data_IF_051322362649
#
_entry.id   IF_051322362649
#
_cell.length_a   1.000
_cell.length_b   1.000
_cell.length_c   1.000
_cell.angle_alpha   90.00
_cell.angle_beta   90.00
_cell.angle_gamma   90.00
#
_symmetry.space_group_name_H-M   'P 1'
#
loop_
_entity.id
_entity.type
_entity.pdbx_description
1 polymer ?
#
# COMPACT_ATOMS: atom_id res chain seq x y z
N UNK A 1 77.06 10.30 70.07
CA UNK A 1 76.25 9.17 70.06
C UNK A 1 74.79 8.67 69.75
N UNK A 2 74.50 9.08 68.65
CA UNK A 2 72.92 9.39 67.87
C UNK A 2 72.79 8.13 67.53
N UNK A 3 71.43 7.47 68.31
CA UNK A 3 70.76 6.31 68.12
C UNK A 3 70.20 6.45 67.05
N UNK A 4 70.50 5.37 66.00
CA UNK A 4 69.15 5.21 64.43
C UNK A 4 68.10 4.14 65.03
N UNK A 5 67.29 4.20 65.08
CA UNK A 5 66.54 3.70 65.09
C UNK A 5 65.81 2.87 64.22
N UNK A 6 65.88 1.70 63.58
CA UNK A 6 65.45 1.09 62.37
C UNK A 6 63.88 0.95 62.48
N UNK A 7 62.88 1.75 61.81
CA UNK A 7 61.88 1.55 61.39
C UNK A 7 61.58 0.16 60.84
N UNK A 8 61.01 -0.73 60.71
CA UNK A 8 60.11 -1.77 60.10
C UNK A 8 59.10 -1.49 59.87
N UNK A 9 59.08 -1.01 58.29
CA UNK A 9 57.41 -0.96 57.78
C UNK A 9 57.08 -2.50 57.57
N UNK A 10 55.61 -2.89 58.09
CA UNK A 10 55.18 -4.11 58.01
C UNK A 10 53.97 -3.60 56.82
N UNK A 11 54.61 -4.31 55.46
CA UNK A 11 53.47 -4.28 54.48
C UNK A 11 52.45 -5.42 54.32
N UNK A 12 51.27 -4.98 55.30
CA UNK A 12 50.35 -5.87 54.96
C UNK A 12 49.92 -6.42 53.64
N UNK A 13 49.58 -7.49 52.93
CA UNK A 13 49.42 -7.59 51.87
C UNK A 13 47.83 -8.00 52.31
N UNK A 14 46.76 -7.15 51.52
CA UNK A 14 45.58 -7.17 51.83
C UNK A 14 45.64 -8.48 50.97
N UNK A 15 44.71 -9.84 51.61
CA UNK A 15 44.34 -10.73 50.66
C UNK A 15 42.91 -10.37 49.96
N UNK A 16 43.50 -10.65 48.06
CA UNK A 16 42.03 -10.33 47.17
C UNK A 16 41.36 -10.96 47.76
N UNK A 17 40.43 -11.30 48.11
CA UNK A 17 39.13 -11.38 48.60
C UNK A 17 38.52 -12.38 46.98
N UNK A 18 39.03 -13.80 47.10
CA UNK A 18 38.46 -14.89 45.60
C UNK A 18 37.13 -14.46 45.28
N UNK A 19 37.23 -13.17 43.48
CA UNK A 19 35.62 -13.11 43.46
C UNK A 19 35.03 -14.36 43.00
N UNK A 20 33.95 -14.63 43.64
CA UNK A 20 32.74 -16.05 43.12
C UNK A 20 32.69 -15.89 41.36
N UNK A 21 33.71 -16.54 41.02
CA UNK A 21 33.49 -15.97 39.31
C UNK A 21 32.44 -17.64 39.33
N UNK A 22 31.62 -18.19 40.01
CA UNK A 22 31.15 -19.17 39.67
C UNK A 22 29.52 -19.06 39.78
N UNK A 23 29.07 -17.50 39.82
CA UNK A 23 27.42 -17.25 38.85
C UNK A 23 27.21 -17.28 37.57
N UNK A 24 28.30 -16.69 36.51
CA UNK A 24 28.19 -16.33 35.66
C UNK A 24 27.10 -17.52 35.19
N UNK A 25 27.60 -18.31 35.04
CA UNK A 25 26.93 -19.53 33.96
C UNK A 25 25.34 -19.74 34.81
N UNK A 26 25.41 -19.66 35.84
CA UNK A 26 23.76 -20.12 36.39
C UNK A 26 22.98 -18.70 35.70
N UNK A 27 23.43 -17.27 36.01
CA UNK A 27 22.56 -16.57 35.26
C UNK A 27 22.16 -16.83 33.55
N UNK A 28 23.72 -17.73 32.83
CA UNK A 28 23.05 -17.67 31.40
C UNK A 28 22.27 -18.91 31.03
N UNK A 29 22.39 -19.68 31.74
CA UNK A 29 21.41 -21.27 32.46
C UNK A 29 19.85 -20.76 32.56
N UNK A 30 19.89 -19.88 33.42
CA UNK A 30 18.41 -19.29 33.38
C UNK A 30 17.52 -18.45 32.44
N UNK A 31 18.51 -17.51 31.80
CA UNK A 31 18.47 -16.76 30.38
C UNK A 31 17.74 -17.46 29.35
N UNK A 32 19.02 -18.91 29.34
CA UNK A 32 18.31 -19.62 28.07
C UNK A 32 16.67 -20.74 28.48
N UNK A 33 16.99 -20.86 29.79
CA UNK A 33 16.04 -21.70 30.40
C UNK A 33 14.66 -20.65 30.32
N UNK A 34 14.62 -19.47 30.63
CA UNK A 34 13.61 -18.53 30.10
C UNK A 34 12.84 -18.69 28.70
N UNK A 35 14.42 -18.24 27.62
CA UNK A 35 13.73 -18.09 26.47
C UNK A 35 13.26 -19.38 26.42
N UNK A 36 13.63 -20.88 26.60
CA UNK A 36 13.47 -21.90 26.20
C UNK A 36 11.63 -22.12 26.72
N UNK A 37 11.20 -21.39 27.68
CA UNK A 37 9.58 -21.64 27.96
C UNK A 37 9.12 -20.62 27.25
N UNK A 38 9.75 -19.48 26.72
CA UNK A 38 9.18 -18.39 26.18
C UNK A 38 8.69 -18.99 25.01
N UNK A 39 9.22 -19.70 24.11
CA UNK A 39 9.30 -20.40 22.44
C UNK A 39 8.21 -21.67 22.90
N UNK A 40 8.42 -22.11 24.16
CA UNK A 40 7.23 -23.50 24.55
C UNK A 40 5.84 -22.80 24.55
N UNK A 41 5.86 -22.01 25.41
CA UNK A 41 4.67 -21.17 24.98
C UNK A 41 4.15 -20.60 24.16
N UNK A 42 4.60 -19.57 23.48
CA UNK A 42 4.43 -19.47 22.07
C UNK A 42 4.05 -20.98 21.43
N UNK A 43 4.95 -21.65 20.84
CA UNK A 43 4.57 -23.14 20.14
C UNK A 43 3.28 -23.78 20.62
N UNK A 44 3.11 -23.98 22.17
CA UNK A 44 2.01 -24.35 22.79
C UNK A 44 0.79 -23.56 22.39
N UNK A 45 0.57 -22.06 22.65
CA UNK A 45 -0.80 -21.32 22.37
C UNK A 45 -0.88 -21.46 20.54
N UNK A 46 -0.08 -21.56 19.35
CA UNK A 46 0.32 -21.61 18.50
C UNK A 46 -0.23 -22.94 17.93
N UNK A 47 0.00 -24.15 18.68
CA UNK A 47 -0.99 -25.31 18.77
C UNK A 47 -2.40 -25.51 19.27
N UNK A 48 -2.43 -24.39 20.17
CA UNK A 48 -3.89 -24.73 20.57
C UNK A 48 -5.09 -23.75 19.89
N UNK A 49 -4.12 -22.71 19.36
CA UNK A 49 -5.40 -22.19 18.66
C UNK A 49 -5.75 -22.05 16.84
N UNK A 50 -7.02 -22.12 16.51
CA UNK A 50 -7.84 -22.56 15.83
C UNK A 50 -7.01 -21.60 14.58
N UNK A 51 -7.11 -21.96 13.28
CA UNK A 51 -6.80 -21.43 12.19
C UNK A 51 -7.35 -20.20 11.62
N UNK A 52 -8.38 -19.85 12.08
CA UNK A 52 -8.84 -18.33 11.91
C UNK A 52 -8.25 -17.54 13.07
N UNK A 53 -7.82 -17.88 13.94
CA UNK A 53 -7.03 -16.94 15.17
C UNK A 53 -5.19 -16.88 14.85
N UNK A 54 -4.77 -17.99 14.34
CA UNK A 54 -3.65 -17.79 13.60
C UNK A 54 -3.57 -17.31 12.30
N UNK A 55 -4.51 -17.01 11.44
CA UNK A 55 -4.56 -16.13 10.38
C UNK A 55 -4.42 -14.94 10.69
N UNK A 56 -5.47 -14.43 11.83
CA UNK A 56 -5.34 -12.70 12.32
C UNK A 56 -4.02 -12.80 12.95
N UNK A 57 -3.16 -13.44 13.76
CA UNK A 57 -1.95 -13.09 14.27
C UNK A 57 -0.71 -13.34 12.84
N UNK A 58 -1.04 -14.26 12.20
CA UNK A 58 -0.06 -13.65 10.84
C UNK A 58 -0.47 -12.70 10.06
N UNK A 59 -1.51 -11.89 9.83
CA UNK A 59 -2.14 -10.56 9.56
C UNK A 59 -1.86 -9.54 10.21
N UNK A 60 -1.27 -9.45 11.58
CA UNK A 60 -0.93 -8.55 12.84
C UNK A 60 0.55 -8.45 12.38
N UNK A 61 1.36 -9.60 12.29
CA UNK A 61 2.54 -9.43 11.85
C UNK A 61 3.12 -8.79 10.10
N UNK A 62 2.11 -9.55 9.73
CA UNK A 62 2.26 -8.65 8.16
C UNK A 62 2.23 -7.18 8.00
N UNK A 63 1.11 -6.88 8.22
CA UNK A 63 0.51 -5.27 8.07
C UNK A 63 1.81 -4.67 8.88
N UNK A 64 2.81 -3.96 7.72
CA UNK A 64 3.59 -3.27 8.48
C UNK A 64 3.48 -1.97 9.18
N UNK A 65 3.84 -1.61 9.99
CA UNK A 65 3.52 -0.49 11.63
C UNK A 65 3.00 1.04 10.31
N UNK A 66 2.27 0.94 9.45
CA UNK A 66 2.11 2.22 8.56
C UNK A 66 0.75 2.52 8.85
N UNK A 67 -0.06 1.74 9.83
CA UNK A 67 -1.14 2.46 10.47
C UNK A 67 -1.27 3.53 11.32
N UNK A 68 0.30 3.79 11.70
CA UNK A 68 0.27 4.82 12.09
C UNK A 68 0.33 5.98 11.96
N UNK A 69 -0.04 6.39 10.79
CA UNK A 69 0.05 7.66 10.06
C UNK A 69 -2.07 8.27 9.52
N UNK A 70 -2.75 7.10 9.53
CA UNK A 70 -3.97 7.12 9.06
C UNK A 70 -4.92 7.38 10.44
N UNK A 71 -4.79 7.85 11.25
CA UNK A 71 -6.09 8.55 11.82
C UNK A 71 -6.71 7.54 12.83
N UNK A 72 -6.22 6.57 13.23
CA UNK A 72 -6.60 5.80 14.47
C UNK A 72 -7.59 6.31 15.38
N UNK A 73 -8.76 6.58 15.30
CA UNK A 73 -9.79 6.61 16.20
C UNK A 73 -9.22 5.63 17.56
N UNK A 74 -8.99 6.46 18.74
CA UNK A 74 -9.50 5.76 19.78
C UNK A 74 -8.39 4.34 20.24
N UNK A 75 -7.33 4.95 20.38
CA UNK A 75 -7.14 3.92 22.18
C UNK A 75 -6.61 4.57 23.23
N UNK A 76 -7.17 5.78 23.10
CA UNK A 76 -7.14 6.46 24.55
C UNK A 76 -8.31 7.00 25.06
N UNK A 77 -9.40 6.56 24.92
CA UNK A 77 -10.75 6.62 25.34
C UNK A 77 -10.86 5.38 26.57
N UNK A 78 -9.53 5.33 27.50
CA UNK A 78 -9.59 4.87 28.99
C UNK A 78 -8.96 5.81 29.63
N UNK A 79 -9.78 6.41 30.20
CA UNK A 79 -9.19 7.43 31.47
C UNK A 79 -10.71 6.83 31.78
N UNK A 80 -10.11 5.58 32.45
CA UNK A 80 -11.49 5.76 33.79
C UNK A 80 -10.17 4.67 34.46
N UNK A 81 -9.64 4.83 35.66
CA UNK A 81 -9.21 3.96 36.30
C UNK A 81 -9.34 2.50 36.99
N UNK A 82 -10.44 2.89 37.27
CA UNK A 82 -11.37 1.59 37.90
C UNK A 82 -12.93 1.41 36.99
N UNK A 83 -12.75 0.61 36.36
CA UNK A 83 -14.55 0.15 36.40
C UNK A 83 -15.22 -0.84 37.85
N UNK A 84 -15.74 -0.33 38.48
CA UNK A 84 -16.68 -0.81 39.69
C UNK A 84 -17.85 -0.38 39.75
N UNK A 85 -19.10 -0.30 39.42
CA UNK A 85 -20.28 -0.31 39.85
C UNK A 85 -21.47 0.51 39.13
N UNK A 86 -21.95 -0.62 38.46
CA UNK A 86 -23.56 -0.09 38.19
C UNK A 86 -23.64 -0.88 37.44
N UNK A 87 -25.02 -1.27 37.33
CA UNK A 87 -26.38 -1.77 36.39
C UNK A 87 -25.73 -2.71 35.16
N UNK A 88 -25.25 -3.88 35.61
CA UNK A 88 -25.82 -4.42 34.00
C UNK A 88 -25.03 -4.65 32.88
N UNK A 89 -23.02 -4.03 33.05
CA UNK A 89 -22.60 -3.87 31.96
C UNK A 89 -22.15 -5.13 31.09
N UNK A 90 -22.71 -6.25 31.39
CA UNK A 90 -22.23 -6.89 30.84
C UNK A 90 -22.78 -8.02 29.61
N UNK A 91 -24.27 -7.13 29.50
CA UNK A 91 -24.71 -7.28 28.30
C UNK A 91 -24.84 -6.32 27.19
N UNK A 92 -24.21 -5.31 27.11
CA UNK A 92 -24.02 -3.78 26.65
C UNK A 92 -22.78 -4.42 25.88
N UNK A 93 -21.65 -4.52 26.77
CA UNK A 93 -20.20 -5.28 26.22
C UNK A 93 -20.12 -6.04 25.39
N UNK A 94 -21.21 -7.34 25.52
CA UNK A 94 -21.04 -8.41 24.32
C UNK A 94 -21.72 -8.02 23.52
N UNK A 95 -22.74 -7.39 23.32
CA UNK A 95 -23.40 -6.77 21.86
C UNK A 95 -22.69 -5.83 21.16
N UNK A 96 -21.66 -4.58 21.80
CA UNK A 96 -21.35 -3.65 20.94
C UNK A 96 -19.73 -4.41 20.56
N UNK A 97 -19.22 -5.20 21.67
CA UNK A 97 -17.59 -5.86 20.93
C UNK A 97 -18.22 -7.23 19.68
N UNK A 98 -19.30 -7.59 19.72
CA UNK A 98 -19.72 -8.94 18.80
C UNK A 98 -20.04 -7.80 17.13
N UNK A 99 -20.45 -6.39 17.45
CA UNK A 99 -21.01 -5.68 16.28
C UNK A 99 -19.42 -5.15 15.78
N UNK A 100 -18.70 -5.31 16.52
CA UNK A 100 -17.52 -4.32 15.89
C UNK A 100 -16.76 -5.13 14.88
N UNK A 101 -16.45 -6.78 15.93
CA UNK A 101 -15.95 -7.66 15.65
C UNK A 101 -17.03 -8.19 14.16
N UNK A 102 -17.99 -8.20 14.06
CA UNK A 102 -18.78 -8.42 12.78
C UNK A 102 -19.04 -7.81 11.64
N UNK A 103 -18.69 -6.19 12.33
CA UNK A 103 -18.54 -5.04 11.22
C UNK A 103 -16.70 -5.45 10.58
N UNK A 104 -15.70 -6.11 11.41
CA UNK A 104 -14.50 -5.67 10.60
C UNK A 104 -14.50 -7.14 9.85
N UNK A 105 -15.14 -8.09 10.40
CA UNK A 105 -15.15 -9.44 9.77
C UNK A 105 -15.64 -9.25 8.23
N UNK A 106 -17.00 -7.67 8.16
CA UNK A 106 -17.74 -7.89 7.35
C UNK A 106 -16.62 -6.94 6.07
N UNK A 107 -15.82 -6.21 6.34
CA UNK A 107 -14.92 -5.26 6.02
C UNK A 107 -13.80 -6.04 5.28
N UNK A 108 -13.45 -6.41 6.07
CA UNK A 108 -12.13 -7.83 5.46
C UNK A 108 -12.91 -8.67 4.40
N UNK A 109 -13.72 -9.46 4.47
CA UNK A 109 -14.25 -10.22 3.80
C UNK A 109 -14.67 -9.24 2.19
N UNK A 110 -15.37 -8.14 2.12
CA UNK A 110 -15.42 -7.76 1.68
C UNK A 110 -14.49 -6.96 0.25
N UNK A 111 -12.88 -6.46 1.24
CA UNK A 111 -11.88 -6.94 0.66
C UNK A 111 -10.91 -7.58 -0.31
N UNK A 112 -11.09 -8.58 0.27
CA UNK A 112 -10.67 -10.25 -0.24
C UNK A 112 -11.89 -10.16 -1.31
N UNK A 113 -12.64 -10.18 -1.36
CA UNK A 113 -13.86 -10.74 -2.60
C UNK A 113 -13.35 -9.65 -3.71
N UNK A 114 -12.90 -8.01 -3.22
CA UNK A 114 -12.77 -6.76 -4.53
C UNK A 114 -11.65 -7.46 -4.89
N UNK A 115 -10.74 -7.75 -4.24
CA UNK A 115 -9.49 -8.35 -4.40
C UNK A 115 -9.19 -9.14 -5.51
N UNK A 116 -9.68 -10.55 -5.09
CA UNK A 116 -10.48 -11.41 -6.33
C UNK A 116 -11.00 -10.95 -7.39
N UNK A 117 -11.99 -10.10 -7.16
CA UNK A 117 -12.37 -9.77 -8.98
C UNK A 117 -11.67 -8.91 -9.41
N UNK A 118 -10.76 -7.90 -9.11
CA UNK A 118 -9.75 -7.34 -9.67
C UNK A 118 -8.36 -8.20 -10.66
N UNK A 119 -8.38 -9.53 -9.31
CA UNK A 119 -7.12 -10.74 -9.88
C UNK A 119 -7.85 -11.55 -11.65
N UNK A 120 -8.98 -11.57 -11.17
CA UNK A 120 -10.29 -12.22 -12.19
C UNK A 120 -10.21 -11.47 -13.29
N UNK A 121 -10.17 -10.30 -13.16
CA UNK A 121 -10.51 -9.48 -14.76
C UNK A 121 -8.88 -9.10 -15.02
N UNK A 122 -7.96 -9.16 -13.83
CA UNK A 122 -6.53 -9.12 -14.53
C UNK A 122 -6.37 -10.11 -15.49
N UNK A 123 -6.63 -11.10 -15.31
CA UNK A 123 -6.35 -12.76 -15.59
C UNK A 123 -7.21 -12.75 -16.97
N UNK A 124 -8.51 -12.21 -16.83
CA UNK A 124 -9.38 -12.21 -18.24
C UNK A 124 -8.57 -11.24 -19.14
N UNK A 125 -7.72 -9.93 -19.09
CA UNK A 125 -7.02 -9.67 -19.90
C UNK A 125 -5.88 -10.36 -20.38
N UNK A 126 -5.08 -10.79 -19.78
CA UNK A 126 -3.97 -11.43 -19.90
C UNK A 126 -4.85 -12.85 -21.01
N UNK A 127 -5.60 -13.56 -20.22
CA UNK A 127 -6.15 -14.38 -21.47
C UNK A 127 -7.07 -13.87 -22.73
N UNK A 128 -7.00 -12.73 -22.90
CA UNK A 128 -8.09 -12.16 -24.22
C UNK A 128 -6.52 -11.85 -24.82
N UNK A 129 -5.35 -11.37 -24.76
CA UNK A 129 -4.41 -10.82 -25.15
C UNK A 129 -3.69 -12.47 -25.64
N UNK A 130 -3.74 -13.48 -25.27
CA UNK A 130 -3.18 -14.73 -25.88
C UNK A 130 -3.80 -15.23 -26.72
N UNK A 131 -5.08 -15.17 -26.77
CA UNK A 131 -6.36 -15.79 -27.23
C UNK A 131 -6.41 -14.78 -29.10
N UNK A 132 -6.21 -13.91 -28.70
CA UNK A 132 -6.09 -13.07 -30.33
C UNK A 132 -4.68 -12.74 -30.80
N UNK A 133 -4.36 -13.29 -32.00
CA UNK A 133 -3.32 -13.13 -32.71
C UNK A 133 -2.83 -11.72 -32.82
N UNK A 134 -3.42 -11.02 -33.02
CA UNK A 134 -3.28 -9.39 -33.06
C UNK A 134 -2.56 -8.54 -31.68
N UNK A 135 -3.60 -9.14 -30.77
CA UNK A 135 -3.36 -8.35 -28.99
C UNK A 135 -1.79 -9.04 -28.56
N UNK A 136 -1.91 -10.19 -29.05
CA UNK A 136 -0.56 -11.58 -28.43
C UNK A 136 0.68 -10.91 -28.45
N UNK A 137 0.59 -9.68 -30.51
CA UNK A 137 1.65 -9.35 -30.81
C UNK A 137 2.31 -7.91 -29.16
N UNK A 138 0.88 -7.32 -28.69
CA UNK A 138 0.54 -5.84 -28.20
C UNK A 138 0.99 -6.15 -26.87
N UNK A 139 0.86 -7.69 -26.51
CA UNK A 139 1.17 -7.84 -24.68
C UNK A 139 2.33 -7.40 -23.85
N UNK A 140 3.27 -7.24 -25.10
CA UNK A 140 4.70 -7.21 -24.03
C UNK A 140 4.70 -5.56 -24.27
N UNK A 141 3.59 -4.81 -24.24
CA UNK A 141 3.64 -3.14 -24.37
C UNK A 141 2.33 -3.12 -23.35
N UNK A 142 2.14 -4.11 -22.55
CA UNK A 142 0.77 -4.35 -21.65
C UNK A 142 1.46 -4.52 -19.79
N UNK A 143 1.44 -3.68 -19.17
CA UNK A 143 1.90 -4.44 -17.43
C UNK A 143 0.40 -3.91 -16.94
N UNK A 144 0.72 -5.12 -15.74
CA UNK A 144 -0.53 -5.13 -15.29
C UNK A 144 0.00 -5.59 -13.69
N UNK A 145 -0.46 -4.37 -13.07
CA UNK A 145 -0.51 -4.70 -11.55
C UNK A 145 -1.36 -4.83 -10.49
N UNK A 146 -1.36 -5.24 -9.31
CA UNK A 146 -2.47 -5.29 -8.35
C UNK A 146 -1.61 -4.38 -7.14
N UNK A 147 -2.38 -2.68 -7.46
CA UNK A 147 -1.63 -2.04 -6.17
C UNK A 147 -2.64 -1.90 -4.94
N UNK A 148 -2.38 -0.92 -3.94
CA UNK A 148 -3.12 -0.62 -2.59
C UNK A 148 -4.48 0.28 -3.34
N UNK A 149 -4.30 0.67 -4.00
CA UNK A 149 -5.42 1.43 -5.08
C UNK A 149 -6.62 0.75 -6.10
N UNK A 150 -5.83 -0.29 -6.33
CA UNK A 150 -6.47 -1.20 -7.17
C UNK A 150 -5.93 -1.75 -7.91
N UNK A 151 -6.20 -2.27 -8.98
CA UNK A 151 -5.99 -2.99 -10.29
C UNK A 151 -5.18 -1.93 -11.62
N UNK A 152 -3.50 -1.71 -11.59
CA UNK A 152 -3.41 -0.57 -12.77
C UNK A 152 -3.15 -1.59 -14.03
N UNK A 153 -3.48 -0.77 -15.08
CA UNK A 153 -2.91 -1.19 -16.50
C UNK A 153 -2.12 -0.20 -17.03
N UNK A 154 -1.13 -0.48 -17.61
CA UNK A 154 -0.15 0.35 -18.56
C UNK A 154 0.37 -0.13 -19.45
N UNK A 155 -0.29 1.13 -20.66
CA UNK A 155 0.30 0.71 -21.99
C UNK A 155 1.43 1.22 -22.29
N UNK A 156 2.52 0.57 -22.71
CA UNK A 156 3.75 1.66 -23.00
C UNK A 156 3.81 1.24 -24.21
N UNK A 157 4.47 3.03 -24.62
CA UNK A 157 5.00 2.87 -26.31
C UNK A 157 6.31 2.27 -25.94
N UNK A 158 6.86 1.07 -27.22
CA UNK A 158 7.67 1.24 -28.03
C UNK A 158 8.39 1.56 -29.02
N UNK A 159 9.77 1.21 -29.97
CA UNK A 159 9.97 2.07 -31.45
C UNK A 159 9.20 1.11 -32.49
N UNK A 160 9.18 -0.26 -32.53
CA UNK A 160 8.15 -1.14 -33.24
C UNK A 160 6.59 -0.31 -32.80
N UNK A 161 6.26 -0.30 -32.28
CA UNK A 161 4.92 0.05 -31.87
C UNK A 161 4.31 0.91 -30.96
N UNK A 162 4.50 2.16 -31.61
CA UNK A 162 4.05 3.48 -31.25
C UNK A 162 2.38 3.28 -30.99
N UNK A 163 2.15 3.99 -29.32
CA UNK A 163 0.60 4.21 -29.01
C UNK A 163 0.34 5.39 -29.83
N UNK A 164 1.04 6.50 -29.75
CA UNK A 164 0.29 7.73 -30.21
C UNK A 164 1.54 8.08 -31.67
N UNK A 165 1.09 9.09 -32.46
CA UNK A 165 2.39 9.89 -33.16
C UNK A 165 3.26 10.75 -32.80
N UNK A 166 4.36 11.08 -32.95
CA UNK A 166 5.42 12.00 -32.68
C UNK A 166 4.90 13.33 -32.41
N UNK A 167 4.96 13.67 -31.07
CA UNK A 167 4.53 14.97 -30.52
C UNK A 167 3.05 14.81 -30.80
N UNK A 168 2.09 13.82 -31.33
CA UNK A 168 1.18 14.21 -31.28
C UNK A 168 0.34 13.10 -30.28
N UNK A 169 -1.10 13.62 -30.60
CA UNK A 169 -2.21 13.34 -29.51
C UNK A 169 -2.92 11.93 -30.80
N UNK A 170 -2.87 12.04 -31.47
CA UNK A 170 -3.57 10.93 -32.60
C UNK A 170 -3.34 9.40 -31.90
N UNK A 171 -4.23 8.92 -31.42
CA UNK A 171 -4.04 7.42 -31.88
C UNK A 171 -3.57 6.76 -32.77
N UNK A 172 -2.67 5.37 -32.05
CA UNK A 172 -2.22 4.56 -33.31
C UNK A 172 -2.88 3.53 -33.44
N UNK A 173 -3.30 2.59 -34.29
CA UNK A 173 -4.21 1.47 -34.41
C UNK A 173 -3.72 0.41 -33.48
N UNK A 174 -2.62 0.19 -33.20
CA UNK A 174 -2.21 -0.80 -32.36
C UNK A 174 -2.66 -0.43 -31.04
N UNK A 175 -2.39 1.13 -30.46
CA UNK A 175 -3.27 1.19 -28.94
C UNK A 175 -5.04 1.35 -29.13
N UNK A 176 -5.24 1.93 -30.49
CA UNK A 176 -6.73 1.16 -30.02
C UNK A 176 -7.55 0.09 -30.43
N UNK A 177 -6.53 -1.39 -31.09
CA UNK A 177 -6.99 -2.02 -30.52
C UNK A 177 -6.91 -2.78 -28.83
N UNK A 178 -6.36 -2.38 -28.29
CA UNK A 178 -5.85 -2.60 -27.03
C UNK A 178 -6.98 -1.93 -26.08
N UNK A 179 -6.90 -0.79 -26.33
CA UNK A 179 -8.29 0.36 -25.54
C UNK A 179 -9.39 -0.82 -25.67
N UNK A 180 -9.90 -0.81 -27.19
CA UNK A 180 -11.13 -1.79 -27.36
C UNK A 180 -10.88 -2.50 -26.77
N UNK A 181 -10.42 -3.73 -26.84
CA UNK A 181 -10.14 -4.96 -25.71
C UNK A 181 -10.13 -5.04 -24.48
N UNK A 182 -9.99 -3.90 -24.04
CA UNK A 182 -9.46 -3.64 -22.15
C UNK A 182 -11.28 -2.89 -22.30
N UNK A 183 -12.09 -2.46 -22.98
CA UNK A 183 -13.03 -1.57 -22.58
C UNK A 183 -14.11 -2.41 -22.25
N UNK A 184 -14.91 -3.59 -22.87
CA UNK A 184 -15.44 -4.77 -22.40
C UNK A 184 -15.17 -5.48 -20.89
N UNK A 185 -13.61 -5.39 -20.54
CA UNK A 185 -13.66 -5.90 -19.55
C UNK A 185 -13.75 -5.08 -18.33
N UNK A 186 -13.38 -3.75 -18.58
CA UNK A 186 -13.68 -3.00 -17.61
C UNK A 186 -14.78 -2.58 -17.08
N UNK A 187 -15.59 -2.54 -18.34
CA UNK A 187 -17.02 -2.35 -18.05
C UNK A 187 -18.04 -3.64 -17.49
N UNK A 188 -17.51 -5.09 -17.24
CA UNK A 188 -17.90 -5.18 -16.78
C UNK A 188 -17.82 -5.66 -15.12
N UNK A 189 -16.84 -4.71 -14.71
CA UNK A 189 -15.91 -4.73 -13.33
C UNK A 189 -17.38 -3.43 -12.66
N UNK A 190 -18.09 -3.76 -11.13
CA UNK A 190 -18.29 -2.73 -10.81
C UNK A 190 -17.45 -1.24 -10.29
N UNK A 191 -16.03 -1.08 -10.49
CA UNK A 191 -15.31 -0.36 -10.10
C UNK A 191 -15.33 0.99 -11.27
N UNK A 192 -15.04 2.37 -10.72
CA UNK A 192 -14.29 3.54 -11.63
C UNK A 192 -13.06 3.24 -11.81
N UNK A 193 -13.00 3.79 -12.82
CA UNK A 193 -11.19 4.03 -13.57
C UNK A 193 -11.12 5.43 -13.26
N UNK A 194 -9.84 5.82 -13.21
CA UNK A 194 -8.98 6.92 -13.20
C UNK A 194 -7.76 6.60 -14.43
N UNK A 195 -7.46 7.27 -15.33
CA UNK A 195 -6.75 7.60 -16.72
C UNK A 195 -5.84 8.55 -16.31
N UNK A 196 -4.38 8.11 -16.40
CA UNK A 196 -3.23 9.12 -16.27
C UNK A 196 -2.40 9.02 -17.87
N UNK A 197 -2.07 9.96 -17.85
CA UNK A 197 -0.63 10.45 -18.87
C UNK A 197 0.48 10.76 -19.04
N UNK A 198 1.11 9.67 -19.43
CA UNK A 198 2.96 10.02 -18.83
C UNK A 198 3.60 10.68 -20.06
N UNK A 199 4.34 11.34 -20.45
CA UNK A 199 5.45 11.57 -21.49
C UNK A 199 7.08 11.24 -20.82
N UNK A 200 7.65 11.14 -21.48
CA UNK A 200 8.98 10.98 -21.81
C UNK A 200 9.82 12.75 -21.56
N UNK A 201 11.34 12.23 -20.95
CA UNK A 201 11.84 13.55 -20.55
C UNK A 201 12.04 14.81 -21.67
N UNK A 202 11.76 13.81 -22.81
CA UNK A 202 12.36 15.36 -24.30
C UNK A 202 10.98 16.31 -24.12
N UNK A 203 11.75 17.38 -24.24
CA UNK A 203 11.06 18.88 -24.06
C UNK A 203 10.11 19.30 -25.27
N UNK A 204 9.11 19.37 -25.08
CA UNK A 204 8.16 19.95 -26.41
C UNK A 204 8.65 21.20 -26.71
N UNK A 205 8.69 21.52 -28.13
CA UNK A 205 9.16 21.91 -29.23
C UNK A 205 8.78 23.54 -28.71
N UNK A 206 8.23 23.84 -28.09
CA UNK A 206 7.48 25.23 -27.57
C UNK A 206 7.91 25.11 -25.75
N UNK A 207 8.47 24.35 -25.26
CA UNK A 207 8.95 25.06 -23.89
C UNK A 207 7.88 24.72 -23.08
N UNK A 208 8.21 25.37 -21.83
CA UNK A 208 7.01 25.28 -20.61
C UNK A 208 6.00 26.44 -20.77
N UNK A 209 6.54 27.35 -21.95
CA UNK A 209 5.46 28.89 -21.96
C UNK A 209 4.50 28.59 -22.77
N UNK A 210 3.95 27.72 -23.73
CA UNK A 210 3.38 27.13 -24.66
C UNK A 210 2.87 25.49 -24.26
N UNK A 211 2.92 24.99 -25.24
CA UNK A 211 2.11 23.80 -25.40
C UNK A 211 3.54 22.81 -25.17
N UNK A 212 3.18 22.55 -23.66
CA UNK A 212 4.42 21.26 -22.79
C UNK A 212 3.94 19.71 -23.00
N UNK A 213 4.65 19.10 -22.08
CA UNK A 213 4.55 17.40 -21.73
C UNK A 213 3.34 17.79 -20.82
N UNK A 214 3.09 18.32 -20.25
CA UNK A 214 1.97 18.83 -19.16
C UNK A 214 0.43 18.34 -20.22
N UNK A 215 0.22 19.81 -20.90
CA UNK A 215 -0.84 19.59 -21.77
C UNK A 215 -1.01 18.12 -23.08
N UNK A 216 0.49 18.00 -23.61
CA UNK A 216 0.60 16.68 -24.12
C UNK A 216 0.11 15.30 -23.34
N UNK A 217 0.31 15.45 -22.19
CA UNK A 217 0.14 14.16 -22.02
C UNK A 217 -1.07 14.13 -20.69
N UNK A 218 -1.96 15.62 -20.66
CA UNK A 218 -3.17 15.45 -20.57
C UNK A 218 -4.50 15.08 -22.20
N UNK A 219 -3.66 15.44 -23.14
CA UNK A 219 -4.37 15.35 -24.16
C UNK A 219 -4.34 13.97 -24.82
N UNK A 220 -3.41 13.16 -24.34
CA UNK A 220 -3.09 11.40 -24.73
C UNK A 220 -4.25 11.16 -23.77
N UNK A 221 -4.16 11.25 -22.56
CA UNK A 221 -5.43 10.70 -21.54
C UNK A 221 -6.43 10.97 -22.21
N UNK A 222 -7.12 12.12 -22.11
CA UNK A 222 -8.30 12.69 -23.42
C UNK A 222 -8.48 11.60 -24.24
N UNK A 223 -7.53 11.89 -24.93
CA UNK A 223 -7.71 10.75 -26.54
C UNK A 223 -8.08 9.27 -26.08
N UNK A 224 -7.30 8.33 -25.24
CA UNK A 224 -7.65 7.35 -24.56
C UNK A 224 -9.33 7.51 -23.77
N UNK A 225 -9.83 8.58 -23.20
CA UNK A 225 -10.94 8.02 -22.69
C UNK A 225 -11.87 7.99 -23.75
N UNK A 226 -11.77 8.68 -25.26
CA UNK A 226 -12.41 9.14 -26.04
C UNK A 226 -12.72 6.97 -26.73
N UNK A 227 -11.36 7.23 -26.96
CA UNK A 227 -11.36 5.75 -27.39
C UNK A 227 -11.82 4.44 -26.83
N UNK A 228 -11.39 4.63 -25.33
CA UNK A 228 -12.23 3.57 -24.37
C UNK A 228 -13.70 3.39 -25.14
N UNK A 229 -14.55 4.34 -24.89
CA UNK A 229 -15.86 4.74 -25.10
C UNK A 229 -16.06 4.56 -26.41
N UNK A 230 -15.37 5.08 -27.44
CA UNK A 230 -15.44 4.32 -28.75
C UNK A 230 -15.31 2.20 -28.52
N UNK A 231 -15.05 2.30 -27.87
CA UNK A 231 -14.71 0.58 -27.99
C UNK A 231 -15.72 0.06 -26.76
N UNK A 232 -16.98 0.88 -26.43
CA UNK A 232 -17.51 0.32 -25.89
C UNK A 232 -17.99 0.57 -23.95
N UNK A 233 -16.59 1.35 -23.52
CA UNK A 233 -16.74 1.95 -21.90
C UNK A 233 -17.92 2.70 -21.82
N UNK A 234 -18.79 2.48 -20.57
CA UNK A 234 -19.67 3.61 -19.82
C UNK A 234 -18.45 4.62 -19.61
N UNK A 235 -19.35 5.51 -20.19
CA UNK A 235 -18.67 6.76 -19.53
C UNK A 235 -18.68 7.07 -18.37
N UNK A 236 -19.41 6.59 -17.58
CA UNK A 236 -19.39 6.96 -16.02
C UNK A 236 -18.58 6.43 -15.33
N UNK A 237 -17.72 5.31 -15.93
CA UNK A 237 -17.14 4.93 -15.18
C UNK A 237 -15.90 5.55 -14.70
N UNK A 238 -15.51 6.62 -15.53
CA UNK A 238 -14.41 7.24 -15.78
C UNK A 238 -14.99 8.50 -14.39
N UNK A 239 -13.98 8.44 -13.52
CA UNK A 239 -14.08 9.82 -12.17
C UNK A 239 -13.40 10.61 -12.80
N UNK A 240 -11.55 10.30 -12.94
CA UNK A 240 -11.00 11.29 -13.17
C UNK A 240 -9.82 11.18 -14.07
N UNK A 241 -9.32 12.38 -15.26
CA UNK A 241 -8.10 12.00 -15.92
C UNK A 241 -6.63 13.08 -15.30
N UNK A 242 -5.96 12.27 -14.85
CA UNK A 242 -4.80 12.73 -14.70
C UNK A 242 -3.57 12.85 -15.53
N UNK A 243 -3.00 14.09 -15.82
CA UNK A 243 -1.59 14.54 -16.82
C UNK A 243 -0.42 14.62 -15.96
N UNK A 244 0.24 14.02 -15.85
CA UNK A 244 1.17 13.64 -15.10
C UNK A 244 2.90 14.03 -15.77
N UNK A 245 2.57 14.60 -17.42
CA UNK A 245 3.56 14.45 -17.91
C UNK A 245 4.78 13.58 -17.54
N UNK A 246 6.43 14.36 -17.62
CA UNK A 246 7.30 13.43 -17.39
C UNK A 246 7.66 13.21 -16.02
N UNK A 247 7.23 13.76 -14.92
CA UNK A 247 7.14 13.54 -13.79
C UNK A 247 7.44 12.51 -13.00
N UNK A 248 6.70 11.26 -13.19
CA UNK A 248 6.39 9.43 -12.75
C UNK A 248 7.81 9.09 -13.84
N UNK A 249 8.61 8.97 -13.69
CA UNK A 249 9.26 7.86 -14.71
C UNK A 249 9.34 6.49 -14.03
N UNK A 250 9.39 5.55 -14.84
CA UNK A 250 9.83 4.04 -14.80
C UNK A 250 11.04 3.83 -14.53
N UNK A 251 11.53 3.75 -13.29
CA UNK A 251 12.52 3.21 -12.94
C UNK A 251 13.08 1.92 -13.08
N UNK A 252 12.67 1.43 -14.25
CA UNK A 252 12.96 0.20 -14.20
C UNK A 252 13.68 -0.43 -15.59
N UNK A 253 14.88 -0.61 -15.23
CA UNK A 253 16.12 -1.61 -16.09
C UNK A 253 15.40 -2.39 -17.72
N UNK A 254 14.55 -3.12 -17.26
CA UNK A 254 13.81 -4.07 -18.16
C UNK A 254 12.95 -3.02 -19.24
N UNK A 255 13.00 -1.60 -18.72
CA UNK A 255 12.02 -1.02 -19.85
C UNK A 255 12.89 0.20 -20.49
N UNK A 256 13.12 0.56 -21.63
CA UNK A 256 13.35 1.20 -22.65
C UNK A 256 12.91 3.14 -21.97
N UNK A 257 13.70 3.83 -22.08
CA UNK A 257 13.09 5.44 -22.05
C UNK A 257 11.70 5.70 -22.52
N UNK A 258 11.52 4.96 -23.66
CA UNK A 258 10.21 4.84 -24.89
C UNK A 258 8.83 4.38 -23.83
N UNK A 259 9.41 3.79 -22.98
CA UNK A 259 8.53 3.38 -22.11
C UNK A 259 7.69 4.36 -21.17
N UNK A 260 8.29 5.56 -20.82
CA UNK A 260 7.90 6.56 -20.12
C UNK A 260 6.88 6.98 -20.72
N UNK A 261 6.53 7.49 -22.09
CA UNK A 261 5.86 7.49 -23.20
C UNK A 261 3.86 6.46 -23.08
N UNK A 262 3.66 6.44 -22.09
CA UNK A 262 2.41 5.59 -21.21
C UNK A 262 1.23 6.12 -21.19
N UNK A 263 0.36 5.51 -21.52
CA UNK A 263 -0.90 6.08 -20.71
C UNK A 263 -1.17 4.43 -19.59
N UNK A 264 -1.27 4.76 -18.34
CA UNK A 264 -2.14 3.93 -17.26
C UNK A 264 -3.80 4.25 -16.86
N UNK A 265 -4.28 2.95 -16.55
CA UNK A 265 -5.66 3.22 -16.55
C UNK A 265 -5.86 1.98 -14.87
N UNK A 266 -6.05 2.65 -13.97
CA UNK A 266 -6.35 2.68 -12.54
C UNK A 266 -7.58 2.09 -11.95
N UNK A 267 -8.01 0.92 -12.48
CA UNK A 267 -9.13 0.94 -12.02
C UNK A 267 -9.38 0.71 -10.37
N UNK A 268 -9.70 1.57 -9.88
CA UNK A 268 -9.79 1.49 -8.29
C UNK A 268 -10.77 0.68 -7.46
N UNK A 269 -10.09 0.61 -6.33
CA UNK A 269 -10.81 -0.62 -5.40
C UNK A 269 -11.84 0.39 -4.39
N UNK A 270 -13.07 0.59 -4.20
CA UNK A 270 -13.84 0.68 -3.17
C UNK A 270 -13.31 1.97 -2.29
N UNK A 271 -12.34 1.40 -1.76
CA UNK A 271 -11.78 2.62 -0.54
C UNK A 271 -11.01 3.79 -1.45
N UNK A 272 -10.43 3.42 -2.92
CA UNK A 272 -9.79 4.66 -3.46
C UNK A 272 -10.82 5.71 -4.01
N UNK A 273 -11.83 4.45 -4.53
CA UNK A 273 -12.99 5.56 -4.95
C UNK A 273 -13.48 6.40 -4.12
N UNK A 274 -13.93 5.93 -3.29
CA UNK A 274 -14.40 6.41 -1.89
C UNK A 274 -13.86 8.13 -1.68
N UNK A 275 -12.71 7.72 -1.77
CA UNK A 275 -11.17 8.96 -1.10
C UNK A 275 -11.77 10.25 -2.47
N UNK A 276 -12.14 10.06 -3.45
CA UNK A 276 -11.99 10.18 -4.59
C UNK A 276 -13.18 11.18 -4.51
N UNK A 277 -14.41 10.73 -4.38
CA UNK A 277 -15.77 11.10 -4.60
C UNK A 277 -16.16 12.29 -3.24
N UNK A 278 -15.47 11.76 -2.35
CA UNK A 278 -15.28 12.63 -0.91
C UNK A 278 -14.24 13.80 -0.83
N UNK A 279 -13.23 13.46 -1.68
CA UNK A 279 -12.42 14.51 -1.76
C UNK A 279 -12.96 15.98 -2.16
N UNK A 280 -14.12 16.26 -2.92
CA UNK A 280 -14.82 17.36 -3.15
C UNK A 280 -16.05 17.88 -2.07
N UNK A 281 -16.23 16.68 -1.48
CA UNK A 281 -17.27 16.87 -0.01
C UNK A 281 -16.79 17.40 1.02
N UNK A 282 -15.57 17.23 1.24
CA UNK A 282 -14.76 17.64 2.33
C UNK A 282 -14.44 19.53 2.30
N UNK A 283 -15.68 20.05 3.16
CA UNK A 283 -15.69 21.28 3.11
C UNK A 283 -14.69 21.93 4.20
N UNK A 284 -14.57 23.05 4.06
CA UNK A 284 -13.40 23.77 4.99
C UNK A 284 -13.67 23.59 6.47
N UNK A 285 -14.74 23.16 7.11
CA UNK A 285 -15.34 22.94 8.48
C UNK A 285 -14.58 21.67 8.56
N UNK A 286 -14.49 21.02 7.94
CA UNK A 286 -13.96 19.18 8.02
C UNK A 286 -12.54 19.71 8.35
N UNK A 287 -11.98 20.33 8.20
CA UNK A 287 -10.79 20.30 8.18
C UNK A 287 -10.19 21.22 9.32
N UNK A 288 -11.12 22.25 9.87
CA UNK A 288 -11.04 23.32 10.74
C UNK A 288 -11.51 22.37 12.08
N UNK A 289 -11.66 20.85 11.85
CA UNK A 289 -12.32 20.04 13.34
C UNK A 289 -10.96 19.67 12.99
N UNK A 290 -10.64 18.88 11.89
CA UNK A 290 -9.58 17.92 12.35
C UNK A 290 -8.57 18.60 12.75
N UNK A 291 -8.19 20.03 12.68
CA UNK A 291 -7.10 20.62 13.02
C UNK A 291 -6.99 20.91 14.67
N UNK A 292 -8.59 21.33 15.03
CA UNK A 292 -8.64 21.68 16.30
C UNK A 292 -8.65 20.11 17.35
N UNK A 293 -8.41 19.35 17.08
CA UNK A 293 -7.91 18.02 17.50
C UNK A 293 -6.95 17.95 17.75
N UNK A 294 -6.00 18.21 16.37
CA UNK A 294 -4.51 17.96 16.72
C UNK A 294 -3.87 19.30 17.54
N UNK A 295 -4.43 20.38 17.94
CA UNK A 295 -3.68 21.43 18.62
C UNK A 295 -4.12 21.42 20.21
N UNK A 296 -4.91 20.30 20.28
CA UNK A 296 -5.91 20.09 21.94
C UNK A 296 -5.12 18.70 22.41
N UNK A 297 -3.97 18.51 21.60
CA UNK A 297 -3.53 17.23 22.39
C UNK A 297 -1.85 17.29 22.44
#
# INVERSE_FOLDING_TARGET
MKDKSVRIIVKKKSGHGGGHHGGSWKIAYADFMTAMMALFLVMWLISTSTPQELKGIAEYFRTPLILGYNGGKNLSDSESPIPGGGDDVSKQIGEEKTHMLNASQNEYEQLHIERNLLLEAARKIYETFEIDNRLKSLAPNLIIELTELGLRIQILASDDKPMFGVGSTSIDPNMQEILHALAPIINSLPNKITLSGHTDERQYITGDRGYSNWELSADRANASRRELIAGGLDSNKIIRIIALADTVSLNNPNYSKDANRRISILILNKNAQQYIENENNMTGTDFLKQSKTISEQ
#
